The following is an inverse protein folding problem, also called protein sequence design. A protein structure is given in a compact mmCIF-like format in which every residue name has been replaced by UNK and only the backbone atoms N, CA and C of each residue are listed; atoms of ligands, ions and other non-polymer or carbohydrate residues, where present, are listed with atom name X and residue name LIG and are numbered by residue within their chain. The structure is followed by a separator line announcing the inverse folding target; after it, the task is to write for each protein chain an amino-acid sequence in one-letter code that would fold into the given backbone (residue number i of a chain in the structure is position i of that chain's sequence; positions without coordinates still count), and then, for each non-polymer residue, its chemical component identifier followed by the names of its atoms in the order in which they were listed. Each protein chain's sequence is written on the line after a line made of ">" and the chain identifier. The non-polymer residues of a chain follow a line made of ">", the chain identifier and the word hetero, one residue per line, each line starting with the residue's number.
data_IF_738109915316
#
_entry.id   IF_738109915316
#
_cell.length_a   1.000
_cell.length_b   1.000
_cell.length_c   1.000
_cell.angle_alpha   90.00
_cell.angle_beta   90.00
_cell.angle_gamma   90.00
#
_symmetry.space_group_name_H-M   'P 1'
#
loop_
_entity.id
_entity.type
_entity.pdbx_description
1 polymer ?
#
# COMPACT_ATOMS: atom_id res chain seq x y z
N UNK A 1 12.13 -41.50 -8.47
CA UNK A 1 11.70 -42.79 -8.25
C UNK A 1 9.99 -42.67 -7.96
N UNK A 2 9.32 -42.79 -8.10
CA UNK A 2 7.95 -42.68 -8.14
C UNK A 2 7.24 -41.74 -7.72
N UNK A 3 7.67 -40.19 -8.71
CA UNK A 3 6.74 -39.55 -9.30
C UNK A 3 6.06 -38.21 -8.32
N UNK A 4 6.78 -38.67 -6.97
CA UNK A 4 6.15 -37.70 -6.01
C UNK A 4 6.97 -36.98 -5.75
N UNK A 5 6.83 -35.58 -5.98
CA UNK A 5 8.24 -34.71 -5.33
C UNK A 5 7.63 -34.15 -4.11
N UNK A 6 8.89 -34.10 -3.60
CA UNK A 6 9.24 -33.50 -2.17
C UNK A 6 8.48 -32.63 -1.54
N UNK A 7 8.05 -32.46 -0.97
CA UNK A 7 7.11 -30.66 -0.78
C UNK A 7 8.43 -30.51 0.22
N UNK A 8 8.86 -28.72 -0.42
CA UNK A 8 10.19 -28.16 0.43
C UNK A 8 9.67 -26.91 1.19
N UNK A 9 9.63 -26.72 2.60
CA UNK A 9 9.71 -25.78 2.93
C UNK A 9 10.51 -24.74 3.58
N UNK A 10 10.85 -23.69 3.97
CA UNK A 10 11.91 -22.99 4.36
C UNK A 10 11.37 -21.54 4.38
N UNK A 11 11.58 -20.89 6.39
CA UNK A 11 11.65 -20.01 6.66
C UNK A 11 12.51 -19.48 7.34
N UNK A 12 12.96 -17.95 7.36
CA UNK A 12 13.35 -17.73 7.53
C UNK A 12 13.29 -15.81 8.15
N UNK A 13 14.02 -15.25 9.08
CA UNK A 13 13.07 -13.80 9.51
C UNK A 13 14.61 -12.58 8.07
N UNK A 14 13.72 -11.90 7.51
CA UNK A 14 14.56 -11.14 6.16
C UNK A 14 14.44 -9.45 7.24
N UNK A 15 14.47 -9.36 8.23
CA UNK A 15 13.93 -8.36 9.44
C UNK A 15 13.86 -8.36 11.00
N UNK A 16 14.07 -7.53 11.51
CA UNK A 16 13.75 -7.57 13.21
C UNK A 16 13.76 -6.04 13.71
N UNK A 17 13.64 -5.95 14.61
CA UNK A 17 14.04 -4.52 15.40
C UNK A 17 13.28 -4.49 16.67
N UNK A 18 13.81 -4.11 17.96
CA UNK A 18 13.56 -4.36 19.09
C UNK A 18 13.46 -2.84 19.83
N UNK A 19 12.18 -2.10 19.89
CA UNK A 19 11.57 -0.70 20.23
C UNK A 19 11.42 -0.85 21.67
N UNK A 20 12.17 0.08 22.59
CA UNK A 20 11.96 0.12 24.36
C UNK A 20 11.03 1.33 24.43
N UNK A 21 10.88 2.33 23.61
CA UNK A 21 10.30 3.58 23.44
C UNK A 21 9.35 3.80 22.11
N UNK A 22 8.83 5.13 22.28
CA UNK A 22 8.25 5.68 20.69
C UNK A 22 6.57 5.29 20.64
N UNK A 23 5.99 4.88 21.94
CA UNK A 23 4.50 5.04 22.59
C UNK A 23 4.47 6.04 23.52
N UNK A 24 3.02 6.67 23.59
CA UNK A 24 2.33 7.19 24.46
C UNK A 24 1.15 6.18 25.05
N UNK A 25 1.34 6.72 26.54
CA UNK A 25 0.30 5.98 26.98
C UNK A 25 -0.84 6.95 27.39
N UNK A 26 -2.03 7.02 27.23
CA UNK A 26 -2.76 7.35 27.84
C UNK A 26 -3.66 6.08 28.83
N UNK A 27 -3.29 6.71 30.70
CA UNK A 27 -3.40 5.75 31.75
C UNK A 27 -5.21 5.75 32.23
N UNK A 28 -6.00 7.53 31.29
CA UNK A 28 -7.65 7.46 31.31
C UNK A 28 -8.02 6.82 30.58
N UNK A 29 -7.95 6.53 29.53
CA UNK A 29 -9.03 5.64 28.82
C UNK A 29 -7.95 4.37 28.25
N UNK A 30 -6.95 3.64 28.94
CA UNK A 30 -5.89 2.89 28.98
C UNK A 30 -5.74 2.21 27.58
N UNK A 31 -5.46 3.17 26.99
CA UNK A 31 -5.00 3.77 25.02
C UNK A 31 -3.56 3.58 25.13
N UNK A 32 -2.32 3.04 24.39
CA UNK A 32 -1.34 3.15 23.72
C UNK A 32 -1.45 3.02 22.45
N UNK A 33 -0.47 4.30 21.90
CA UNK A 33 -0.35 4.65 20.59
C UNK A 33 0.49 4.70 20.57
N UNK A 34 1.51 4.13 19.22
CA UNK A 34 2.95 4.17 18.89
C UNK A 34 3.22 3.82 17.38
N UNK A 35 4.15 4.96 16.35
CA UNK A 35 4.44 3.95 15.24
C UNK A 35 5.88 4.11 15.07
N UNK A 36 5.89 3.33 14.59
CA UNK A 36 6.92 2.09 14.33
C UNK A 36 7.47 1.88 12.51
N UNK A 37 8.56 2.37 11.80
CA UNK A 37 9.01 1.70 10.66
C UNK A 37 9.23 0.27 10.56
N UNK A 38 8.04 -0.65 9.81
CA UNK A 38 8.47 -1.70 9.29
C UNK A 38 9.66 -1.95 7.95
N UNK A 39 10.67 -2.41 8.61
CA UNK A 39 11.49 -2.70 7.45
C UNK A 39 11.99 -4.13 6.87
N UNK A 40 12.53 -4.11 6.04
CA UNK A 40 13.10 -5.72 5.15
C UNK A 40 14.28 -5.09 5.16
N UNK A 41 15.42 -5.93 5.45
CA UNK A 41 16.74 -6.03 5.11
C UNK A 41 17.06 -6.88 3.76
N UNK A 42 17.20 -5.34 2.35
CA UNK A 42 17.63 -6.03 1.35
C UNK A 42 19.02 -6.42 1.15
N UNK A 43 19.92 -6.86 1.99
CA UNK A 43 21.05 -7.51 2.08
C UNK A 43 20.68 -8.74 2.08
N UNK A 44 19.52 -9.15 2.80
CA UNK A 44 18.98 -10.79 3.10
C UNK A 44 18.93 -11.11 1.76
N UNK A 45 18.31 -10.54 0.45
CA UNK A 45 17.68 -10.52 -0.51
C UNK A 45 16.46 -11.66 -0.69
N UNK A 46 15.63 -10.37 0.02
CA UNK A 46 14.16 -11.02 0.04
C UNK A 46 13.04 -11.45 -1.15
N UNK A 47 12.39 -12.39 -1.31
CA UNK A 47 11.56 -12.74 -2.10
C UNK A 47 10.47 -12.09 -2.41
N UNK A 48 9.55 -11.92 -3.66
CA UNK A 48 8.54 -11.20 -3.94
C UNK A 48 7.14 -12.34 -3.13
N UNK A 49 6.09 -12.04 -2.84
CA UNK A 49 5.15 -12.38 -2.39
C UNK A 49 4.67 -13.56 -3.97
N UNK A 50 4.82 -15.04 -3.69
CA UNK A 50 4.16 -15.42 -5.10
C UNK A 50 3.18 -16.52 -4.30
N UNK A 51 2.13 -16.89 -5.38
CA UNK A 51 1.11 -17.89 -5.14
C UNK A 51 1.24 -18.41 -6.95
N UNK A 52 1.98 -19.55 -7.16
CA UNK A 52 1.78 -19.78 -8.49
C UNK A 52 0.77 -21.34 -8.41
N UNK A 53 0.59 -21.44 -9.64
CA UNK A 53 -0.24 -22.71 -10.25
C UNK A 53 0.88 -23.86 -10.12
N UNK A 54 1.75 -23.77 -10.05
CA UNK A 54 2.83 -24.70 -10.17
C UNK A 54 3.28 -25.28 -8.41
N UNK A 55 2.55 -24.74 -7.30
CA UNK A 55 2.56 -24.87 -6.04
C UNK A 55 3.69 -24.40 -5.56
N UNK A 56 4.75 -23.65 -6.12
CA UNK A 56 5.32 -22.58 -5.20
C UNK A 56 4.87 -21.35 -5.00
N UNK A 57 4.58 -21.18 -3.55
CA UNK A 57 4.44 -20.18 -2.30
C UNK A 57 5.17 -19.69 -1.70
N UNK A 58 5.26 -18.24 -2.13
CA UNK A 58 5.80 -17.03 -0.83
C UNK A 58 5.18 -16.26 -0.13
N UNK A 59 4.91 -16.49 1.20
CA UNK A 59 4.35 -15.02 1.97
C UNK A 59 5.21 -14.68 2.79
N UNK A 60 5.39 -13.25 2.98
CA UNK A 60 5.63 -12.56 4.50
C UNK A 60 4.89 -12.18 5.49
N UNK A 61 4.83 -12.55 6.51
CA UNK A 61 3.85 -12.41 7.76
C UNK A 61 5.03 -11.44 8.83
N UNK A 62 4.80 -10.60 9.39
CA UNK A 62 5.41 -9.29 10.70
C UNK A 62 4.78 -9.82 11.89
N UNK A 63 5.70 -10.03 12.75
CA UNK A 63 5.55 -10.67 13.80
C UNK A 63 5.70 -9.77 15.01
N UNK A 64 4.35 -8.91 15.61
CA UNK A 64 4.48 -8.04 16.95
C UNK A 64 4.49 -8.49 18.23
N UNK A 65 5.30 -8.07 19.00
CA UNK A 65 5.86 -9.01 20.56
C UNK A 65 5.79 -7.87 21.21
N UNK A 66 4.34 -7.37 21.92
CA UNK A 66 4.57 -6.27 22.78
C UNK A 66 4.31 -6.81 24.10
N UNK A 67 5.33 -6.37 24.80
CA UNK A 67 5.91 -7.11 26.43
C UNK A 67 5.07 -5.82 27.37
N UNK A 68 4.27 -6.54 28.04
CA UNK A 68 3.87 -5.93 29.08
C UNK A 68 4.06 -6.26 30.62
N UNK A 69 4.61 -4.98 31.23
CA UNK A 69 5.03 -5.33 32.90
C UNK A 69 3.90 -4.99 33.47
N UNK A 70 3.77 -5.42 34.47
CA UNK A 70 2.54 -4.59 35.34
C UNK A 70 3.24 -4.07 36.81
N UNK A 71 3.12 -2.58 36.92
CA UNK A 71 3.97 -2.21 37.74
C UNK A 71 3.09 -1.11 38.59
N UNK A 72 2.95 -0.90 39.86
CA UNK A 72 2.46 -0.28 40.79
C UNK A 72 2.83 1.03 41.22
N UNK A 73 1.83 2.36 40.94
CA UNK A 73 2.34 3.37 41.36
C UNK A 73 1.59 4.62 41.76
N UNK A 74 1.89 5.34 43.09
CA UNK A 74 0.97 6.09 43.65
C UNK A 74 0.22 7.29 42.84
N UNK A 75 -1.48 7.14 42.93
CA UNK A 75 -1.41 8.46 41.67
C UNK A 75 -0.71 9.74 41.84
N UNK A 76 -0.52 10.40 42.94
CA UNK A 76 0.02 11.78 43.01
C UNK A 76 1.75 11.28 42.32
N UNK A 77 2.35 10.32 41.87
CA UNK A 77 3.48 10.16 41.63
C UNK A 77 3.48 8.58 40.33
N UNK A 78 3.22 9.05 39.28
CA UNK A 78 3.32 8.14 38.54
C UNK A 78 4.23 7.65 38.05
N UNK A 79 5.54 8.08 38.18
CA UNK A 79 6.58 8.43 37.51
C UNK A 79 7.14 7.68 38.60
N UNK A 80 6.93 7.21 40.06
CA UNK A 80 7.35 6.14 40.82
C UNK A 80 7.32 4.69 41.08
N UNK A 81 6.99 4.46 39.67
CA UNK A 81 6.17 2.83 39.81
C UNK A 81 7.75 1.74 40.80
N UNK A 82 6.95 0.80 41.09
CA UNK A 82 7.52 -0.27 41.85
C UNK A 82 7.26 -1.26 40.82
N UNK A 83 7.96 -2.66 39.58
CA UNK A 83 7.55 -3.41 39.38
C UNK A 83 7.06 -4.68 40.25
N UNK A 84 5.45 -5.11 39.80
CA UNK A 84 5.26 -6.33 40.52
C UNK A 84 6.14 -7.90 40.14
N UNK A 85 6.51 -7.53 39.02
CA UNK A 85 7.08 -9.01 38.84
C UNK A 85 6.12 -10.11 37.37
N UNK A 86 4.87 -9.30 37.33
CA UNK A 86 4.10 -10.37 36.59
C UNK A 86 4.13 -9.25 35.07
N UNK A 87 4.41 -10.37 34.20
CA UNK A 87 4.18 -9.49 32.87
C UNK A 87 3.32 -10.17 31.68
N UNK A 88 3.53 -9.68 31.20
CA UNK A 88 2.32 -10.30 29.56
C UNK A 88 3.03 -10.17 28.61
N UNK A 89 3.00 -11.59 27.74
CA UNK A 89 3.29 -10.99 25.97
C UNK A 89 2.14 -10.80 25.17
N UNK A 90 1.67 -10.19 24.21
CA UNK A 90 0.80 -9.87 23.45
C UNK A 90 1.73 -10.04 22.31
N UNK A 91 1.57 -11.50 21.18
CA UNK A 91 2.03 -11.77 20.30
C UNK A 91 0.98 -10.93 19.18
N UNK A 92 0.54 -10.08 18.23
CA UNK A 92 0.26 -10.12 16.55
C UNK A 92 0.71 -9.97 15.29
N UNK A 93 0.31 -10.82 14.64
CA UNK A 93 0.88 -11.24 12.67
C UNK A 93 -0.17 -10.32 11.99
N UNK A 94 0.98 -10.07 11.12
CA UNK A 94 0.57 -9.23 9.86
C UNK A 94 1.30 -9.52 8.42
N UNK A 95 0.19 -9.72 7.72
CA UNK A 95 0.13 -10.10 6.31
C UNK A 95 1.25 -8.74 5.75
N UNK A 96 2.47 -8.83 5.08
CA UNK A 96 2.80 -8.03 4.33
C UNK A 96 3.39 -8.62 3.12
N UNK A 97 2.51 -8.03 2.28
CA UNK A 97 3.02 -8.13 0.51
C UNK A 97 4.74 -7.34 0.58
N UNK A 98 5.25 -8.26 0.08
CA UNK A 98 6.69 -7.69 -0.63
C UNK A 98 6.52 -8.26 -2.16
N UNK A 99 7.13 -6.98 -2.55
CA UNK A 99 6.98 -6.91 -3.96
C UNK A 99 8.38 -6.36 -4.22
N UNK A 100 8.79 -6.63 -5.79
CA UNK A 100 9.78 -6.26 -6.18
C UNK A 100 9.59 -4.80 -6.47
N UNK A 101 11.49 -3.97 -5.90
CA UNK A 101 10.81 -2.96 -6.58
C UNK A 101 10.84 -2.87 -8.05
N UNK A 102 10.06 -1.88 -8.76
CA UNK A 102 10.00 -1.62 -9.77
C UNK A 102 11.53 -1.11 -10.55
N UNK A 103 11.96 -1.85 -11.09
CA UNK A 103 13.76 -1.87 -12.19
C UNK A 103 14.02 -0.57 -11.60
N UNK A 104 14.92 -0.35 -12.23
CA UNK A 104 15.73 0.97 -12.78
C UNK A 104 14.45 1.99 -13.10
N UNK A 105 12.97 1.93 -12.51
CA UNK A 105 12.22 2.74 -13.43
C UNK A 105 12.30 4.18 -13.35
N UNK A 106 12.50 4.57 -14.09
CA UNK A 106 11.93 6.16 -13.82
C UNK A 106 10.69 6.34 -13.02
N UNK A 107 10.51 7.13 -11.95
CA UNK A 107 9.01 7.55 -11.12
C UNK A 107 7.94 7.86 -12.13
N UNK A 108 7.22 7.34 -12.08
CA UNK A 108 5.62 8.02 -12.96
C UNK A 108 5.49 9.26 -12.90
N UNK A 109 6.24 9.79 -12.12
CA UNK A 109 6.30 11.53 -12.57
C UNK A 109 7.35 12.00 -13.85
N UNK A 110 8.15 11.31 -13.61
CA UNK A 110 9.61 11.53 -14.25
C UNK A 110 9.52 10.77 -15.36
N UNK A 111 8.76 9.76 -16.04
CA UNK A 111 8.12 9.05 -17.45
C UNK A 111 7.71 10.53 -18.14
N UNK A 112 8.47 10.55 -18.95
CA UNK A 112 8.32 11.66 -19.84
C UNK A 112 7.27 11.47 -21.28
N UNK A 113 5.79 11.54 -21.27
CA UNK A 113 5.22 10.86 -22.07
C UNK A 113 5.75 10.79 -23.92
N UNK A 114 5.48 9.79 -24.54
CA UNK A 114 5.91 9.39 -25.70
C UNK A 114 5.84 10.59 -26.49
N UNK A 115 6.77 11.10 -27.37
CA UNK A 115 6.86 11.94 -28.09
C UNK A 115 6.65 11.21 -29.84
N UNK A 116 5.45 11.38 -30.70
CA UNK A 116 4.83 10.89 -31.89
C UNK A 116 5.33 12.18 -32.40
N UNK A 117 6.44 11.67 -33.69
CA UNK A 117 7.23 12.51 -34.61
C UNK A 117 5.95 12.35 -35.75
N UNK A 118 5.91 10.99 -35.83
CA UNK A 118 4.70 11.31 -37.27
C UNK A 118 2.80 11.49 -37.13
N UNK A 119 2.61 12.48 -36.66
CA UNK A 119 1.37 12.98 -36.52
C UNK A 119 1.10 12.89 -37.58
N UNK A 120 0.17 12.43 -38.48
CA UNK A 120 -0.41 13.10 -39.71
C UNK A 120 -1.19 14.38 -40.12
N UNK A 121 -1.03 14.68 -40.58
CA UNK A 121 -1.99 16.38 -41.35
C UNK A 121 -2.78 15.81 -40.02
N UNK A 122 -3.50 16.80 -39.67
CA UNK A 122 -5.25 17.01 -39.30
C UNK A 122 -5.89 16.79 -39.83
N UNK A 123 -7.03 15.73 -39.80
CA UNK A 123 -8.13 15.56 -40.80
C UNK A 123 -8.27 16.63 -41.39
N UNK A 124 -9.18 17.20 -42.43
CA UNK A 124 -9.00 18.09 -42.92
C UNK A 124 -9.89 19.46 -42.16
N UNK A 125 -9.53 20.57 -41.46
CA UNK A 125 -10.36 21.43 -40.77
C UNK A 125 -11.96 21.62 -41.79
N UNK A 126 -13.00 21.67 -40.99
CA UNK A 126 -14.16 21.90 -41.27
C UNK A 126 -14.52 23.69 -42.12
N UNK A 127 -14.56 23.42 -43.37
CA UNK A 127 -14.77 24.60 -44.10
C UNK A 127 -15.76 25.63 -43.20
N UNK A 128 -15.22 26.49 -42.33
CA UNK A 128 -16.32 27.69 -42.09
C UNK A 128 -15.87 28.40 -43.27
N UNK A 129 -16.30 27.68 -44.60
CA UNK A 129 -17.49 28.62 -45.32
C UNK A 129 -19.08 29.01 -45.27
N UNK A 130 -19.08 30.04 -44.27
CA UNK A 130 -20.62 30.69 -44.06
C UNK A 130 -20.86 30.98 -45.70
N UNK A 131 -21.06 29.71 -46.20
CA UNK A 131 -22.27 30.33 -47.30
C UNK A 131 -23.37 31.01 -46.84
N UNK A 132 -23.36 32.41 -47.42
CA UNK A 132 -24.81 33.07 -46.91
C UNK A 132 -25.76 31.77 -46.69
N UNK A 133 -26.32 31.09 -45.66
CA UNK A 133 -27.51 30.44 -46.17
C UNK A 133 -28.90 31.04 -46.72
N UNK A 134 -29.16 30.95 -48.26
CA UNK A 134 -30.17 32.10 -48.34
C UNK A 134 -31.46 30.65 -48.48
N UNK A 135 -31.38 30.11 -47.28
CA UNK A 135 -32.48 29.13 -46.53
C UNK A 135 -33.78 29.71 -46.28
N UNK A 136 -34.79 29.40 -45.84
CA UNK A 136 -35.55 29.52 -45.01
C UNK A 136 -35.26 29.79 -43.64
N UNK A 137 -35.23 30.36 -42.57
CA UNK A 137 -34.80 30.44 -41.09
C UNK A 137 -35.51 29.32 -40.50
N UNK A 138 -34.33 28.53 -39.87
CA UNK A 138 -34.96 27.17 -38.89
C UNK A 138 -35.14 26.98 -37.70
N UNK A 139 -36.06 28.45 -38.01
CA UNK A 139 -36.56 28.68 -36.62
C UNK A 139 -37.77 27.95 -36.47
N UNK A 140 -38.50 27.21 -37.32
CA UNK A 140 -40.48 27.25 -37.28
C UNK A 140 -40.45 25.61 -36.77
N UNK A 141 -39.42 24.79 -36.45
CA UNK A 141 -39.61 23.07 -35.90
C UNK A 141 -38.84 23.38 -34.25
N UNK A 142 -38.25 24.11 -33.76
CA UNK A 142 -37.66 24.18 -32.52
C UNK A 142 -38.57 23.53 -31.57
N UNK A 143 -40.33 24.21 -31.54
CA UNK A 143 -40.74 24.40 -30.34
C UNK A 143 -41.38 22.94 -30.46
N UNK A 144 -41.26 21.46 -31.36
CA UNK A 144 -41.24 20.48 -31.32
C UNK A 144 -40.12 19.74 -30.64
N UNK A 145 -39.26 20.13 -30.43
CA UNK A 145 -37.97 19.18 -29.18
C UNK A 145 -38.31 19.23 -28.26
N UNK A 146 -39.59 18.43 -27.93
CA UNK A 146 -39.41 17.81 -26.06
C UNK A 146 -38.78 16.63 -25.56
N UNK A 147 -37.75 16.66 -24.96
CA UNK A 147 -36.54 15.83 -24.49
C UNK A 147 -37.74 14.99 -23.75
N UNK A 148 -37.88 13.57 -24.19
CA UNK A 148 -38.85 12.70 -23.81
C UNK A 148 -37.67 11.37 -22.69
#
# INVERSE_FOLDING_TARGET
>A
GEGRGIQHEHTRDIGSDDLKSGWKTDFSDGQLEGEFTASIDSGLKPQCDVDSPSGLKISHVMVLELVIAEEWAPNKKPNQATPTGAARVLRTQFNINVTERSGMGIAWEDEQPPLYEDIPASPPGYRNEIDNYDGSELNEDVDQLQLS
#
